data_IF_907005050734
#
_entry.id   IF_907005050734
#
_cell.length_a   1.000
_cell.length_b   1.000
_cell.length_c   1.000
_cell.angle_alpha   90.00
_cell.angle_beta   90.00
_cell.angle_gamma   90.00
#
_symmetry.space_group_name_H-M   'P 1'
#
loop_
_entity.id
_entity.type
_entity.pdbx_description
1 polymer ?
#
# COMPACT_ATOMS: atom_id res chain seq x y z
N UNK A 1 -0.74 -3.12 10.07
CA UNK A 1 -0.20 -1.57 9.65
C UNK A 1 -0.67 -0.80 7.95
N UNK A 2 -0.96 0.59 8.48
CA UNK A 2 -0.95 1.00 7.29
C UNK A 2 -0.02 2.38 7.38
N UNK A 3 0.29 2.91 6.00
CA UNK A 3 0.90 4.10 5.68
C UNK A 3 0.71 5.03 6.07
N UNK A 4 -0.47 5.45 5.02
CA UNK A 4 -1.99 6.52 4.72
C UNK A 4 -1.25 7.87 4.44
N UNK A 5 0.32 7.63 3.75
CA UNK A 5 0.69 8.73 3.11
C UNK A 5 2.07 7.53 2.00
N UNK A 6 1.16 6.55 1.14
CA UNK A 6 2.06 5.73 0.04
C UNK A 6 2.26 6.39 -0.74
N UNK A 7 2.96 6.67 -1.34
CA UNK A 7 2.89 7.81 -3.10
C UNK A 7 4.85 7.62 -2.97
N UNK A 8 4.91 7.80 -4.48
CA UNK A 8 5.69 7.43 -5.13
C UNK A 8 7.53 8.52 -4.05
N UNK A 9 6.91 9.65 -4.07
CA UNK A 9 8.22 10.45 -2.96
C UNK A 9 8.49 9.90 -1.92
N UNK A 10 7.48 8.93 -1.03
CA UNK A 10 8.05 8.03 0.12
C UNK A 10 8.77 6.61 -0.18
N UNK A 11 8.75 6.38 -1.66
CA UNK A 11 9.24 4.85 -1.56
C UNK A 11 10.80 5.42 -2.35
N UNK A 12 11.74 5.03 -1.40
CA UNK A 12 13.07 5.29 -1.66
C UNK A 12 13.64 4.02 -2.38
N UNK A 13 15.22 3.75 -2.80
CA UNK A 13 15.76 2.47 -2.97
C UNK A 13 17.71 2.77 -2.72
N UNK A 14 17.79 1.97 -2.41
CA UNK A 14 19.38 1.72 -2.12
C UNK A 14 20.26 0.50 -3.09
N UNK A 15 21.80 1.03 -3.66
CA UNK A 15 21.82 -0.39 -4.10
C UNK A 15 22.47 -1.16 -3.52
N UNK A 16 22.24 -2.13 -3.51
CA UNK A 16 22.39 -3.49 -3.64
C UNK A 16 23.35 -4.26 -4.01
N UNK A 17 24.33 -5.47 -3.32
CA UNK A 17 24.95 -6.28 -4.71
C UNK A 17 23.82 -8.26 -4.82
N UNK A 18 23.23 -8.29 -4.24
CA UNK A 18 22.25 -9.48 -4.46
C UNK A 18 21.04 -9.37 -5.51
N UNK A 19 21.17 -10.48 -6.35
CA UNK A 19 20.75 -10.52 -7.65
C UNK A 19 19.05 -10.65 -7.50
N UNK A 20 18.82 -11.37 -6.55
CA UNK A 20 17.24 -11.75 -5.91
C UNK A 20 17.54 -11.34 -4.17
N UNK A 21 15.97 -11.60 -3.73
CA UNK A 21 15.35 -11.84 -2.49
C UNK A 21 14.55 -13.16 -2.49
N UNK A 22 14.56 -13.50 -1.29
CA UNK A 22 13.73 -14.43 -1.37
C UNK A 22 12.37 -14.08 -0.19
N UNK A 23 11.37 -14.55 -0.40
CA UNK A 23 10.18 -14.43 0.40
C UNK A 23 9.47 -15.27 0.77
N UNK A 24 8.83 -15.58 1.87
CA UNK A 24 8.03 -16.31 2.55
C UNK A 24 6.63 -15.94 2.61
N UNK A 25 5.44 -15.95 1.72
CA UNK A 25 3.79 -15.67 2.61
C UNK A 25 3.61 -16.94 1.97
N UNK A 26 2.47 -17.35 3.40
CA UNK A 26 1.10 -17.99 3.42
C UNK A 26 2.14 -19.60 2.62
N UNK A 27 3.26 -19.92 3.00
CA UNK A 27 3.80 -21.37 2.64
C UNK A 27 4.30 -21.28 1.29
N UNK A 28 4.18 -20.10 0.64
CA UNK A 28 4.68 -20.06 -0.85
C UNK A 28 5.96 -19.40 -0.50
N UNK A 29 6.90 -19.99 -1.61
CA UNK A 29 8.28 -19.52 -2.21
C UNK A 29 8.17 -18.25 -2.97
N UNK A 30 9.07 -17.11 -2.51
CA UNK A 30 9.28 -16.42 -3.86
C UNK A 30 10.38 -15.48 -4.36
N UNK A 31 11.25 -16.10 -5.41
CA UNK A 31 12.11 -15.29 -5.68
C UNK A 31 12.00 -14.60 -6.51
N UNK A 32 12.49 -13.02 -6.04
CA UNK A 32 12.15 -11.65 -6.32
C UNK A 32 13.80 -11.09 -7.61
N UNK A 33 13.42 -10.31 -8.33
CA UNK A 33 15.07 -9.85 -8.86
C UNK A 33 15.20 -8.51 -7.96
N UNK A 34 15.99 -8.09 -8.01
CA UNK A 34 16.43 -7.13 -7.16
C UNK A 34 16.78 -5.85 -7.73
N UNK A 35 17.32 -6.36 -9.44
CA UNK A 35 17.78 -5.70 -10.60
C UNK A 35 18.78 -4.30 -9.28
N UNK A 36 19.64 -4.76 -8.65
CA UNK A 36 20.28 -4.01 -7.53
C UNK A 36 20.26 -3.16 -6.60
N UNK A 37 18.80 -3.49 -6.87
CA UNK A 37 17.60 -2.41 -5.62
C UNK A 37 17.29 -2.90 -4.30
N UNK A 38 17.14 -2.18 -3.63
CA UNK A 38 16.48 -2.38 -2.50
C UNK A 38 15.20 -1.26 -2.01
N UNK A 39 13.97 -1.70 -2.57
CA UNK A 39 13.19 -0.24 -1.93
C UNK A 39 12.99 0.00 -0.43
N UNK A 40 12.92 0.98 -0.18
CA UNK A 40 12.68 1.77 1.21
C UNK A 40 11.89 2.87 0.81
N UNK A 41 10.44 1.69 2.18
CA UNK A 41 9.55 3.23 2.22
C UNK A 41 10.12 3.51 3.26
N UNK A 42 9.48 5.17 3.67
CA UNK A 42 9.79 6.34 4.63
C UNK A 42 8.58 7.21 4.68
N UNK A 43 8.88 7.62 5.78
CA UNK A 43 7.92 8.60 6.31
C UNK A 43 6.51 7.94 6.59
N UNK A 44 6.72 7.28 7.99
CA UNK A 44 5.54 6.69 8.78
C UNK A 44 5.01 8.13 9.54
N UNK A 45 5.10 9.02 9.28
CA UNK A 45 4.47 10.60 10.36
C UNK A 45 2.89 9.94 10.31
N UNK A 46 2.21 9.58 9.05
CA UNK A 46 0.82 9.29 9.18
C UNK A 46 0.62 7.33 9.55
N UNK A 47 1.14 7.18 9.45
CA UNK A 47 1.50 5.48 9.78
C UNK A 47 0.19 5.19 11.01
N UNK A 48 -0.89 3.99 11.10
CA UNK A 48 -1.51 3.25 11.53
C UNK A 48 -1.02 1.73 11.83
N UNK A 49 -0.72 1.80 13.64
CA UNK A 49 0.01 0.20 13.35
C UNK A 49 -1.31 -0.54 14.30
N UNK A 50 -1.46 -1.26 14.46
CA UNK A 50 -2.57 -2.54 15.56
C UNK A 50 -1.50 -3.63 15.91
N UNK A 51 -1.40 -3.44 17.09
CA UNK A 51 -0.52 -4.72 18.47
C UNK A 51 -1.20 -4.89 18.82
N UNK A 52 -2.12 -6.30 18.58
CA UNK A 52 -3.10 -7.21 19.84
C UNK A 52 -3.86 -6.48 19.57
N UNK A 53 -4.94 -6.02 20.61
CA UNK A 53 -6.33 -5.23 20.31
C UNK A 53 -5.90 -3.69 20.45
N UNK A 54 -4.47 -3.49 20.49
CA UNK A 54 -4.54 -1.68 20.48
C UNK A 54 -4.13 -0.86 19.47
N UNK A 55 -3.72 0.14 19.00
CA UNK A 55 -4.13 1.08 17.72
C UNK A 55 -2.94 1.57 18.32
N UNK A 56 -2.11 2.19 17.31
CA UNK A 56 -1.05 3.41 18.08
C UNK A 56 -1.03 3.92 15.84
N UNK A 57 -1.18 5.37 16.73
CA UNK A 57 -1.26 6.17 15.55
C UNK A 57 -0.78 8.04 16.07
N UNK A 58 -0.03 8.75 15.18
CA UNK A 58 0.08 9.80 15.91
C UNK A 58 -1.04 10.58 15.28
N UNK A 59 -0.95 11.82 16.11
CA UNK A 59 -1.57 13.09 16.55
C UNK A 59 -2.29 14.41 15.20
N UNK A 60 -1.41 13.44 13.83
CA UNK A 60 -2.00 14.11 12.48
C UNK A 60 -3.10 14.09 12.27
N UNK A 61 -4.00 12.85 12.69
CA UNK A 61 -5.52 12.76 12.90
C UNK A 61 -6.74 13.46 13.26
N UNK A 62 -6.06 14.15 14.56
CA UNK A 62 -7.03 14.77 15.14
C UNK A 62 -7.45 16.16 14.39
N UNK A 63 -8.75 16.72 14.46
CA UNK A 63 -9.19 17.56 14.08
C UNK A 63 -8.28 18.66 13.27
N UNK A 64 -7.70 19.06 14.05
CA UNK A 64 -6.29 20.27 13.98
C UNK A 64 -4.93 20.00 13.34
N UNK A 65 -5.07 18.55 13.39
CA UNK A 65 -3.75 18.11 12.54
C UNK A 65 -3.70 17.96 10.58
N UNK A 66 -2.79 17.34 10.47
CA UNK A 66 -2.03 17.83 8.89
C UNK A 66 -2.84 16.58 8.14
N UNK A 67 -3.37 15.60 8.68
CA UNK A 67 -4.49 14.67 8.16
C UNK A 67 -5.93 14.90 9.28
N UNK A 68 -6.32 15.98 9.90
CA UNK A 68 -7.35 15.69 9.98
C UNK A 68 -8.52 15.62 9.21
N UNK A 69 -9.47 14.91 9.59
CA UNK A 69 -10.78 14.47 8.41
C UNK A 69 -10.68 13.33 7.69
N UNK A 70 -9.31 13.27 7.42
CA UNK A 70 -9.20 12.00 6.96
C UNK A 70 -9.86 10.64 7.04
N UNK A 71 -9.98 10.59 8.48
CA UNK A 71 -11.20 9.32 8.90
C UNK A 71 -11.99 9.87 10.04
N UNK A 72 -12.24 11.26 9.76
CA UNK A 72 -13.73 11.54 10.45
C UNK A 72 -14.66 12.18 9.55
N UNK A 73 -15.67 10.31 9.50
CA UNK A 73 -16.93 10.55 8.36
C UNK A 73 -17.82 10.88 9.75
N UNK A 74 -17.90 12.18 9.60
CA UNK A 74 -18.80 13.06 10.40
C UNK A 74 -20.00 12.49 8.89
N UNK A 75 -20.83 12.03 9.72
CA UNK A 75 -22.28 11.96 9.08
C UNK A 75 -23.13 13.15 9.18
N UNK A 76 -23.20 13.65 8.28
CA UNK A 76 -24.45 15.40 8.11
C UNK A 76 -25.40 14.70 9.00
N UNK A 77 -25.94 15.21 10.64
CA UNK A 77 -27.13 15.05 11.45
C UNK A 77 -27.02 13.83 12.24
N UNK A 78 -25.16 13.10 12.53
CA UNK A 78 -25.71 12.20 13.46
C UNK A 78 -24.95 12.55 15.03
N UNK A 79 -25.14 12.64 16.14
CA UNK A 79 -24.26 12.91 17.12
C UNK A 79 -23.34 11.70 17.89
N UNK A 80 -23.28 10.22 16.92
CA UNK A 80 -22.41 9.51 17.61
C UNK A 80 -21.24 9.52 17.21
N UNK A 81 -20.11 9.18 17.83
CA UNK A 81 -19.24 9.04 17.45
C UNK A 81 -18.82 7.86 17.03
N UNK A 82 -19.02 7.36 15.60
CA UNK A 82 -18.61 6.30 14.97
C UNK A 82 -17.51 5.81 15.41
N UNK A 83 -16.56 4.93 15.68
CA UNK A 83 -15.03 4.42 15.98
C UNK A 83 -14.65 4.74 14.52
N UNK A 84 -13.36 5.20 14.51
CA UNK A 84 -13.00 5.60 12.99
C UNK A 84 -12.71 3.91 12.43
N UNK A 85 -12.96 4.17 11.24
CA UNK A 85 -13.04 2.74 10.42
C UNK A 85 -11.61 2.81 9.56
N UNK A 86 -10.54 2.23 9.23
CA UNK A 86 -9.29 2.33 8.55
C UNK A 86 -9.49 1.76 7.38
N UNK A 87 -9.16 2.13 6.52
CA UNK A 87 -9.28 1.14 5.21
C UNK A 87 -7.87 1.08 4.60
N UNK A 88 -7.82 -0.49 4.52
CA UNK A 88 -6.94 -0.66 4.59
C UNK A 88 -6.01 -1.40 2.98
N UNK A 89 -7.09 -0.81 2.48
CA UNK A 89 -6.79 -0.55 0.94
C UNK A 89 -5.91 1.00 0.40
N UNK A 90 -5.98 1.66 1.62
CA UNK A 90 -5.45 3.27 1.15
C UNK A 90 -3.95 3.02 0.41
N UNK A 91 -3.04 2.36 0.83
CA UNK A 91 -1.41 2.35 0.46
C UNK A 91 -1.46 2.06 -0.86
N UNK A 92 -2.17 0.73 -1.15
CA UNK A 92 -1.62 0.79 -3.27
C UNK A 92 -2.39 1.32 -3.52
N UNK A 93 -3.46 1.77 -3.04
CA UNK A 93 -4.17 3.18 -3.83
C UNK A 93 -3.67 4.40 -4.25
N UNK A 94 -3.49 4.87 -2.90
CA UNK A 94 -2.55 5.70 -3.23
C UNK A 94 -1.27 6.10 -3.62
N UNK A 95 0.01 4.95 -3.80
CA UNK A 95 0.81 4.85 -4.46
C UNK A 95 0.03 4.87 -6.16
N UNK A 96 -0.87 3.89 -6.54
CA UNK A 96 -1.33 3.99 -7.53
C UNK A 96 -1.66 5.02 -8.44
N UNK A 97 -1.82 6.04 -7.69
CA UNK A 97 -2.16 7.44 -8.34
C UNK A 97 -1.05 7.97 -8.44
N UNK A 98 0.13 7.32 -8.16
CA UNK A 98 1.57 8.32 -8.30
C UNK A 98 2.47 7.70 -9.44
N UNK A 99 2.53 6.62 -8.95
CA UNK A 99 3.36 5.82 -9.75
C UNK A 99 3.01 5.01 -11.28
N UNK A 100 1.42 5.02 -11.68
CA UNK A 100 1.25 5.07 -12.78
C UNK A 100 1.55 5.82 -13.87
N UNK A 101 2.00 7.21 -13.59
CA UNK A 101 2.94 7.82 -14.93
C UNK A 101 3.98 7.56 -15.35
N UNK A 102 4.50 6.18 -14.42
CA UNK A 102 5.92 6.28 -14.69
C UNK A 102 5.85 4.93 -15.31
N UNK A 103 4.10 4.20 -15.26
CA UNK A 103 4.11 2.71 -16.15
C UNK A 103 4.35 2.96 -17.13
N UNK A 104 5.14 2.56 -18.43
CA UNK A 104 5.05 1.91 -19.92
C UNK A 104 4.21 0.90 -20.52
N UNK A 105 4.73 -0.16 -19.51
CA UNK A 105 4.08 -1.97 -19.59
C UNK A 105 2.37 -1.65 -19.66
N UNK A 106 1.77 -1.89 -19.93
CA UNK A 106 0.00 -1.67 -20.09
C UNK A 106 -0.26 -2.71 -19.14
N UNK A 107 -0.16 -3.73 -19.29
CA UNK A 107 -0.68 -4.95 -18.41
C UNK A 107 -0.14 -4.61 -17.24
N UNK A 108 1.11 -4.18 -16.89
CA UNK A 108 1.45 -3.53 -15.34
C UNK A 108 0.66 -2.25 -15.29
N UNK A 109 0.51 -1.74 -16.41
CA UNK A 109 -0.51 0.14 -16.27
C UNK A 109 -1.71 -0.86 -15.76
N UNK A 110 -2.81 -1.31 -16.69
CA UNK A 110 -3.69 -2.03 -16.12
C UNK A 110 -3.88 -2.49 -14.85
N UNK A 111 -3.00 -3.43 -14.21
CA UNK A 111 -2.99 -3.90 -12.76
C UNK A 111 -3.01 -2.98 -11.99
N UNK A 112 -1.87 -2.01 -11.68
CA UNK A 112 -1.98 -0.87 -11.14
C UNK A 112 -2.87 0.39 -10.94
N UNK A 113 -4.30 0.17 -12.31
CA UNK A 113 -4.89 1.40 -12.91
C UNK A 113 -5.98 0.49 -11.70
N UNK A 114 -6.49 -0.67 -11.54
CA UNK A 114 -7.50 -1.48 -10.52
C UNK A 114 -7.53 -0.78 -9.41
N UNK A 115 -6.08 -0.67 -8.95
CA UNK A 115 -6.12 0.31 -7.51
C UNK A 115 -6.84 1.41 -7.33
N UNK A 116 -6.97 2.36 -8.40
CA UNK A 116 -7.10 3.50 -8.50
C UNK A 116 -8.53 4.23 -8.49
N UNK A 117 -9.66 2.71 -8.81
CA UNK A 117 -10.92 3.11 -9.06
C UNK A 117 -11.92 2.76 -7.18
N UNK A 118 -12.54 3.77 -7.32
CA UNK A 118 -13.36 3.04 -5.76
C UNK A 118 -14.38 2.48 -5.81
N UNK A 119 -15.05 2.12 -4.71
CA UNK A 119 -16.41 1.63 -4.90
C UNK A 119 -17.73 2.18 -5.46
N UNK A 120 -17.51 3.74 -5.68
CA UNK A 120 -18.58 4.32 -6.44
C UNK A 120 -17.84 4.44 -8.02
N UNK A 121 -16.93 3.78 -8.42
CA UNK A 121 -16.67 3.92 -9.61
C UNK A 121 -15.63 5.05 -9.93
N UNK A 122 -15.23 5.91 -8.97
CA UNK A 122 -14.24 7.07 -8.85
C UNK A 122 -13.12 6.72 -9.50
N UNK A 123 -12.27 7.58 -10.17
CA UNK A 123 -11.18 7.35 -10.60
C UNK A 123 -10.15 8.13 -10.25
N UNK A 124 -9.39 7.99 -8.67
CA UNK A 124 -8.44 8.50 -8.14
C UNK A 124 -7.73 9.65 -8.90
N UNK A 125 -7.21 8.81 -9.65
CA UNK A 125 -6.31 9.58 -10.47
C UNK A 125 -6.74 10.78 -11.22
N UNK A 126 -7.93 11.26 -11.57
CA UNK A 126 -8.17 12.16 -12.09
C UNK A 126 -8.93 13.60 -11.07
N UNK A 127 -8.40 13.57 -10.04
CA UNK A 127 -9.05 13.85 -8.95
C UNK A 127 -7.82 15.32 -8.97
N UNK A 128 -8.07 16.07 -8.08
CA UNK A 128 -6.71 17.13 -8.29
C UNK A 128 -5.65 16.51 -6.83
N UNK A 129 -4.67 16.78 -7.15
CA UNK A 129 -3.79 16.28 -5.76
C UNK A 129 -3.36 17.08 -4.91
N UNK A 130 -4.64 17.45 -4.22
CA UNK A 130 -4.90 18.20 -2.69
C UNK A 130 -5.37 16.64 -1.83
N UNK A 131 -5.79 17.56 -0.58
CA UNK A 131 -6.24 16.58 0.80
C UNK A 131 -7.27 15.96 0.69
N UNK A 132 -8.23 16.44 -0.74
CA UNK A 132 -9.61 15.81 -0.74
C UNK A 132 -9.14 14.04 -1.41
N UNK A 133 -8.37 14.01 -2.05
CA UNK A 133 -8.01 12.64 -2.74
C UNK A 133 -7.70 11.65 -1.54
N UNK A 134 -6.84 12.09 -0.27
CA UNK A 134 -6.93 11.33 0.97
C UNK A 134 -7.74 11.19 1.55
N UNK A 135 -9.12 11.88 1.61
CA UNK A 135 -10.49 11.51 2.22
C UNK A 135 -11.25 10.95 1.12
N UNK A 136 -10.91 10.73 -0.03
CA UNK A 136 -11.60 9.76 -1.01
C UNK A 136 -10.96 8.37 -1.07
N UNK A 137 -9.80 8.26 -0.76
CA UNK A 137 -9.04 7.21 -0.89
C UNK A 137 -9.18 6.33 0.48
N UNK A 138 -9.36 6.72 1.42
CA UNK A 138 -9.94 6.51 2.75
C UNK A 138 -11.32 5.61 2.80
N UNK A 139 -12.40 6.62 1.95
CA UNK A 139 -13.70 6.36 2.13
C UNK A 139 -13.84 5.10 1.04
N UNK A 140 -13.15 4.84 0.02
CA UNK A 140 -13.44 4.37 -1.44
C UNK A 140 -12.67 3.30 -1.93
N UNK A 141 -11.70 3.16 -1.62
CA UNK A 141 -10.78 2.38 -1.80
C UNK A 141 -11.04 1.04 -1.88
N UNK A 142 -10.83 0.26 -3.06
CA UNK A 142 -10.99 -1.35 -2.28
C UNK A 142 -10.22 -1.89 -3.57
N UNK A 143 -10.80 -3.01 -3.66
CA UNK A 143 -9.88 -4.62 -4.41
C UNK A 143 -8.18 -4.24 -4.36
N UNK A 144 -7.48 -3.16 -3.86
CA UNK A 144 -6.41 -3.21 -3.61
C UNK A 144 -5.91 -3.51 -2.18
N UNK A 145 -6.29 -4.72 -1.47
CA UNK A 145 -5.50 -5.50 -0.04
C UNK A 145 -4.20 -5.88 -0.86
N UNK A 146 -3.45 -5.50 0.22
CA UNK A 146 -1.84 -5.86 -0.65
C UNK A 146 -1.91 -7.70 -0.41
N UNK A 147 -2.53 -8.15 0.48
CA UNK A 147 -2.43 -9.33 0.71
C UNK A 147 -2.99 -10.50 -0.55
N UNK A 148 -4.08 -8.99 -1.31
CA UNK A 148 -4.81 -10.02 -1.84
C UNK A 148 -4.20 -9.96 -3.57
N UNK A 149 -3.01 -8.94 -3.62
CA UNK A 149 -2.53 -8.41 -5.02
C UNK A 149 -1.86 -9.98 -5.11
N UNK A 150 -0.86 -10.44 -4.17
CA UNK A 150 0.37 -11.27 -4.08
C UNK A 150 -0.99 -12.56 -4.96
N UNK A 151 -1.36 -12.53 -5.08
CA UNK A 151 -2.44 -14.29 -5.41
C UNK A 151 -2.53 -13.88 -7.17
N UNK A 152 -2.37 -12.18 -7.75
CA UNK A 152 -2.45 -12.44 -9.18
C UNK A 152 -1.55 -12.79 -10.18
N UNK A 153 -2.34 -13.20 -11.19
CA UNK A 153 -1.53 -14.18 -12.29
C UNK A 153 0.02 -13.65 -12.23
N UNK A 154 0.18 -12.08 -12.54
CA UNK A 154 1.10 -11.17 -12.57
C UNK A 154 2.31 -11.76 -11.66
N UNK A 155 1.91 -12.03 -10.34
CA UNK A 155 3.18 -12.74 -9.13
C UNK A 155 3.28 -14.19 -9.37
N UNK A 156 2.78 -14.93 -10.30
CA UNK A 156 3.00 -16.46 -10.78
C UNK A 156 4.01 -17.10 -10.98
N UNK A 157 5.42 -16.14 -11.58
CA UNK A 157 6.64 -15.89 -12.23
C UNK A 157 7.54 -16.34 -11.04
N UNK A 158 7.46 -15.16 -10.14
CA UNK A 158 8.23 -15.49 -8.77
C UNK A 158 8.00 -16.35 -7.41
N UNK A 159 7.39 -17.21 -8.49
CA UNK A 159 7.18 -18.71 -7.21
C UNK A 159 8.31 -19.99 -7.51
N UNK A 160 9.12 -20.08 -6.07
CA UNK A 160 10.22 -20.36 -6.23
C UNK A 160 10.06 -21.81 -5.33
N UNK A 161 11.06 -22.94 -5.81
CA UNK A 161 11.01 -24.04 -5.03
C UNK A 161 11.75 -24.21 -4.13
N UNK A 162 11.07 -24.12 -2.49
CA UNK A 162 11.90 -23.90 -1.47
C UNK A 162 13.29 -24.57 -1.61
N UNK A 163 13.62 -25.50 -2.21
CA UNK A 163 14.53 -26.79 -2.64
C UNK A 163 15.43 -26.04 -3.50
N UNK A 164 15.19 -25.08 -3.98
CA UNK A 164 16.48 -24.53 -5.02
C UNK A 164 16.79 -22.78 -4.11
N UNK A 165 16.22 -23.10 -3.30
CA UNK A 165 16.97 -21.44 -2.08
C UNK A 165 18.39 -22.29 -1.64
N UNK A 166 19.48 -21.24 -2.22
CA UNK A 166 20.60 -21.13 -1.72
C UNK A 166 20.85 -21.30 -0.11
N UNK A 167 21.57 -22.29 0.40
CA UNK A 167 21.79 -22.50 1.83
C UNK A 167 22.12 -21.15 2.84
N UNK A 168 22.65 -20.05 2.27
CA UNK A 168 23.20 -18.80 2.66
C UNK A 168 21.91 -17.52 2.15
N UNK A 169 21.41 -18.46 1.45
CA UNK A 169 20.57 -16.86 1.34
C UNK A 169 19.15 -16.89 2.44
N UNK A 170 19.05 -15.23 2.58
CA UNK A 170 18.17 -14.79 3.59
C UNK A 170 16.82 -15.43 3.23
N UNK A 171 16.00 -15.76 3.75
CA UNK A 171 14.18 -15.52 3.63
C UNK A 171 13.40 -14.36 4.64
N UNK A 172 12.97 -13.39 4.29
CA UNK A 172 12.21 -12.90 4.92
C UNK A 172 10.55 -13.65 5.09
N UNK A 173 10.11 -13.84 6.07
CA UNK A 173 9.08 -14.67 6.54
C UNK A 173 8.02 -13.46 6.69
N UNK A 174 6.82 -13.36 6.04
CA UNK A 174 5.53 -12.61 6.56
C UNK A 174 4.39 -13.31 6.76
#
# INVERSE_FOLDING_TARGET
FIHNDLHTDNVMYINIKEDYKYFMYQNKYYRVPTFNKEIKIIDFARGILKVGDKKYFSDVFKNDGDAGGQYNYMNEGCCLKKKRKYNFNFDLARLGTTIINYLDDYELRNFVNSWTIGTDGRDFISMDDDFSVYMDISRYATNCLPKNQINRELFQEYLFNKKNIPENAHVYMY
#
